data_IF_184502810341
#
_entry.id   IF_184502810341
#
_cell.length_a   1.000
_cell.length_b   1.000
_cell.length_c   1.000
_cell.angle_alpha   90.00
_cell.angle_beta   90.00
_cell.angle_gamma   90.00
#
_symmetry.space_group_name_H-M   'P 1'
#
loop_
_entity.id
_entity.type
_entity.pdbx_description
1 polymer ?
#
# COMPACT_ATOMS: atom_id res chain seq x y z
N UNK A 1 10.10 12.93 -9.89
CA UNK A 1 10.95 12.40 -8.39
C UNK A 1 11.99 11.31 -9.25
N UNK A 2 13.03 11.40 -8.54
CA UNK A 2 14.26 10.53 -9.01
C UNK A 2 14.31 9.12 -8.22
N UNK A 3 14.10 7.84 -9.24
CA UNK A 3 13.53 6.84 -8.50
C UNK A 3 15.00 6.31 -7.71
N UNK A 4 15.91 6.68 -7.77
CA UNK A 4 16.83 6.68 -6.76
C UNK A 4 16.77 6.77 -5.25
N UNK A 5 16.63 7.82 -5.03
CA UNK A 5 15.83 8.34 -3.46
C UNK A 5 14.56 7.30 -3.21
N UNK A 6 13.68 6.78 -4.37
CA UNK A 6 12.54 5.82 -4.27
C UNK A 6 13.03 4.61 -3.28
N UNK A 7 14.32 4.03 -3.89
CA UNK A 7 14.99 2.69 -3.39
C UNK A 7 15.45 2.77 -2.09
N UNK A 8 16.19 4.01 -1.66
CA UNK A 8 17.15 4.00 -0.58
C UNK A 8 15.92 4.18 0.31
N UNK A 9 14.76 4.64 0.59
CA UNK A 9 13.80 5.03 1.44
C UNK A 9 14.07 6.27 1.98
N UNK A 10 14.87 7.00 1.77
CA UNK A 10 14.79 8.60 1.42
C UNK A 10 14.15 9.30 1.12
N UNK A 11 12.15 8.38 1.54
CA UNK A 11 11.32 9.78 1.21
C UNK A 11 10.98 10.48 2.22
N UNK A 12 11.94 11.50 2.01
CA UNK A 12 12.11 13.31 2.89
C UNK A 12 10.87 13.87 3.09
N UNK A 13 10.75 14.75 4.01
CA UNK A 13 9.90 15.62 4.56
C UNK A 13 8.38 15.84 3.13
N UNK A 14 8.98 15.91 1.90
CA UNK A 14 7.77 16.03 0.94
C UNK A 14 6.25 15.01 0.46
N UNK A 15 7.11 13.66 1.50
CA UNK A 15 5.86 13.23 1.48
C UNK A 15 4.53 13.55 2.32
N UNK A 16 5.28 14.01 3.49
CA UNK A 16 4.69 13.74 4.66
C UNK A 16 4.06 15.52 4.39
N UNK A 17 4.15 16.28 3.87
CA UNK A 17 3.71 17.37 3.28
C UNK A 17 2.51 16.87 2.21
N UNK A 18 2.45 15.72 1.72
CA UNK A 18 1.08 15.45 0.79
C UNK A 18 0.29 14.85 1.77
N UNK A 19 -1.29 14.79 1.33
CA UNK A 19 -2.16 14.33 1.79
C UNK A 19 -2.27 12.68 1.64
N UNK A 20 -1.59 12.38 0.99
CA UNK A 20 -1.38 10.69 0.82
C UNK A 20 0.42 10.40 1.25
N UNK A 21 0.81 11.28 1.78
CA UNK A 21 2.08 10.76 2.23
C UNK A 21 2.42 9.26 3.14
N UNK A 22 1.50 9.78 3.74
CA UNK A 22 1.44 8.47 5.03
C UNK A 22 0.85 6.91 4.51
N UNK A 23 0.17 6.73 3.41
CA UNK A 23 -0.25 6.18 2.57
C UNK A 23 0.64 5.41 1.66
N UNK A 24 1.17 6.17 0.77
CA UNK A 24 2.14 5.74 -0.21
C UNK A 24 3.50 5.39 0.64
N UNK A 25 3.81 5.23 1.85
CA UNK A 25 4.79 5.27 3.12
C UNK A 25 4.21 3.40 2.91
N UNK A 26 2.58 3.10 3.93
CA UNK A 26 2.67 2.33 3.78
C UNK A 26 2.59 1.00 2.45
N UNK A 27 2.04 1.62 2.08
CA UNK A 27 1.98 0.61 0.47
C UNK A 27 3.43 0.82 -0.01
N UNK A 28 4.44 1.08 -0.03
CA UNK A 28 5.36 0.96 -0.29
C UNK A 28 6.55 0.28 0.63
N UNK A 29 6.24 -0.12 1.94
CA UNK A 29 6.48 -0.81 2.93
C UNK A 29 5.73 -2.20 3.18
N UNK A 30 4.87 -1.90 2.33
CA UNK A 30 4.02 -3.82 2.14
C UNK A 30 4.83 -3.96 1.02
N UNK A 31 5.04 -3.31 -0.44
CA UNK A 31 6.21 -4.34 -1.26
C UNK A 31 6.98 -4.57 -1.20
N UNK A 32 7.95 -3.37 -0.38
CA UNK A 32 9.25 -3.95 0.48
C UNK A 32 9.28 -5.07 1.21
N UNK A 33 8.65 -5.47 2.26
CA UNK A 33 8.07 -6.36 3.01
C UNK A 33 7.65 -7.72 1.73
N UNK A 34 6.72 -7.89 1.10
CA UNK A 34 6.95 -8.99 -0.07
C UNK A 34 8.07 -9.07 -0.36
N UNK A 35 8.86 -8.67 -1.18
CA UNK A 35 9.99 -8.89 -1.54
C UNK A 35 11.27 -9.20 -0.97
N UNK A 36 10.97 -8.59 0.00
CA UNK A 36 12.09 -9.23 0.96
C UNK A 36 11.54 -10.47 1.70
N UNK A 37 10.71 -10.56 1.64
CA UNK A 37 9.90 -12.48 1.96
C UNK A 37 10.16 -13.55 0.46
N UNK A 38 10.22 -13.04 -0.14
CA UNK A 38 10.12 -13.26 -1.47
C UNK A 38 11.60 -13.69 -2.33
N UNK A 39 12.42 -13.12 -1.55
CA UNK A 39 13.75 -12.47 -2.33
C UNK A 39 14.69 -13.47 -2.59
N UNK A 40 14.51 -15.06 -2.43
CA UNK A 40 14.73 -16.04 -3.31
C UNK A 40 13.84 -16.89 -4.70
N UNK A 41 12.64 -15.87 -5.06
CA UNK A 41 11.31 -16.69 -5.68
C UNK A 41 11.47 -15.22 -6.52
N UNK A 42 11.86 -15.78 -8.04
CA UNK A 42 12.09 -14.48 -9.22
C UNK A 42 10.41 -14.46 -9.29
N UNK A 43 9.44 -14.56 -8.58
CA UNK A 43 7.97 -14.28 -8.53
C UNK A 43 7.44 -12.59 -8.75
N UNK A 44 6.88 -11.69 -9.90
CA UNK A 44 6.41 -10.93 -9.48
C UNK A 44 5.68 -10.55 -8.85
N UNK A 45 5.34 -9.52 -8.14
CA UNK A 45 4.81 -8.75 -7.11
C UNK A 45 3.39 -9.62 -7.28
N UNK A 46 2.61 -10.36 -6.28
CA UNK A 46 1.25 -11.12 -6.59
C UNK A 46 0.57 -9.84 -6.15
N UNK A 47 -0.58 -9.14 -6.49
CA UNK A 47 -1.13 -7.90 -5.98
C UNK A 47 -2.05 -8.35 -4.76
N UNK A 48 -2.66 -9.82 -4.74
CA UNK A 48 -3.35 -10.32 -3.39
C UNK A 48 -2.58 -10.45 -2.09
N UNK A 49 -0.99 -10.78 -2.68
CA UNK A 49 -0.79 -11.48 -1.38
C UNK A 49 0.05 -10.02 -0.87
N UNK A 50 0.61 -9.36 -1.88
CA UNK A 50 0.50 -7.72 -1.76
C UNK A 50 -0.36 -6.45 -0.36
N UNK A 51 -2.06 -6.72 -1.14
CA UNK A 51 -2.50 -6.52 -0.21
C UNK A 51 -2.89 -7.45 1.02
N UNK A 52 -2.35 -8.41 1.21
CA UNK A 52 -2.67 -8.81 2.73
C UNK A 52 -1.35 -8.52 3.54
N UNK A 53 -0.42 -8.59 2.80
CA UNK A 53 0.40 -7.53 3.64
C UNK A 53 -0.10 -5.92 4.05
N UNK A 54 -0.46 -5.27 2.89
CA UNK A 54 -0.73 -3.77 3.38
C UNK A 54 -1.59 -3.78 4.43
N UNK A 55 -2.89 -5.17 4.43
CA UNK A 55 -3.93 -5.27 5.26
C UNK A 55 -3.30 -5.59 6.98
N UNK A 56 -2.06 -6.42 6.81
CA UNK A 56 -1.93 -6.76 8.17
C UNK A 56 -0.70 -5.18 9.12
N UNK A 57 -0.21 -4.38 7.58
CA UNK A 57 0.44 -3.21 8.30
C UNK A 57 -0.49 -2.18 8.74
N UNK A 58 -1.53 -2.59 8.23
CA UNK A 58 -2.75 -1.40 8.19
C UNK A 58 -2.84 -2.29 9.67
N UNK A 59 -3.86 -2.63 10.24
CA UNK A 59 -4.32 -3.59 11.27
C UNK A 59 -2.83 -3.28 12.41
N UNK A 60 -1.62 -3.54 12.08
CA UNK A 60 -0.46 -3.36 13.20
C UNK A 60 -0.59 -1.65 13.55
N UNK A 61 -0.90 -0.90 12.72
CA UNK A 61 -1.00 0.94 12.90
C UNK A 61 -2.16 1.10 13.43
N UNK A 62 -3.34 0.51 13.07
CA UNK A 62 -4.44 0.51 13.80
C UNK A 62 -4.43 0.31 15.42
N UNK A 63 -3.62 -0.80 15.86
CA UNK A 63 -3.59 -1.05 16.93
C UNK A 63 -2.50 -0.24 18.35
N UNK A 64 -1.69 -0.19 17.76
CA UNK A 64 -0.47 1.08 17.54
C UNK A 64 -1.18 2.26 18.10
N UNK A 65 -1.75 2.95 16.90
CA UNK A 65 -2.58 4.19 17.23
C UNK A 65 -3.59 4.20 18.55
N UNK A 66 -4.39 3.31 18.86
CA UNK A 66 -4.86 2.57 19.93
C UNK A 66 -4.11 2.90 21.08
N UNK A 67 -3.21 1.99 21.40
CA UNK A 67 -2.24 1.92 22.44
C UNK A 67 -1.63 3.49 22.86
N UNK A 68 -1.23 3.88 21.37
CA UNK A 68 -0.62 5.46 21.97
C UNK A 68 -1.88 6.68 22.45
N UNK A 69 -2.40 7.27 21.48
CA UNK A 69 -3.76 8.20 21.31
C UNK A 69 -4.54 7.87 22.03
N UNK A 70 -5.41 6.52 21.98
CA UNK A 70 -6.75 6.19 22.51
C UNK A 70 -7.74 6.87 21.77
N UNK A 71 -7.51 7.56 20.33
CA UNK A 71 -8.36 8.26 19.88
C UNK A 71 -8.31 7.56 18.03
N UNK A 72 -8.84 6.91 17.81
CA UNK A 72 -8.89 6.46 16.27
C UNK A 72 -9.52 7.00 14.90
N UNK A 73 -10.19 8.21 14.73
CA UNK A 73 -10.80 8.62 14.48
C UNK A 73 -10.12 9.64 13.32
N UNK A 74 -8.85 9.78 13.26
CA UNK A 74 -7.52 10.30 12.86
C UNK A 74 -6.70 9.09 12.01
N UNK A 75 -6.77 8.01 12.62
CA UNK A 75 -6.59 7.07 11.70
C UNK A 75 -7.30 6.29 11.12
N UNK A 76 -9.09 6.35 11.35
CA UNK A 76 -10.07 5.91 10.20
C UNK A 76 -10.15 6.83 8.91
N UNK A 77 -10.12 8.17 9.09
CA UNK A 77 -10.11 9.20 8.12
C UNK A 77 -9.22 8.95 7.18
N UNK A 78 -7.57 8.46 7.72
CA UNK A 78 -6.82 8.46 6.70
C UNK A 78 -7.01 7.22 6.12
N UNK A 79 -7.09 6.30 6.25
CA UNK A 79 -6.95 4.77 5.76
C UNK A 79 -8.56 4.68 5.07
N UNK A 80 -9.58 5.37 5.54
CA UNK A 80 -10.78 5.25 4.68
C UNK A 80 -10.85 5.77 3.30
N UNK A 81 -9.18 6.68 2.76
CA UNK A 81 -8.91 6.87 1.49
C UNK A 81 -8.13 5.89 0.95
N UNK A 82 -7.56 5.25 1.42
CA UNK A 82 -6.60 4.10 0.79
C UNK A 82 -7.71 2.95 0.68
N UNK A 83 -8.55 2.58 1.85
CA UNK A 83 -10.01 1.95 1.42
C UNK A 83 -10.60 1.90 -0.22
N UNK A 84 -10.93 3.39 0.09
CA UNK A 84 -11.62 3.82 -1.41
C UNK A 84 -11.03 3.55 -2.86
N UNK A 85 -9.45 4.01 -2.66
CA UNK A 85 -8.81 3.97 -3.62
C UNK A 85 -8.32 2.09 -4.38
N UNK A 86 -8.30 1.52 -3.13
CA UNK A 86 -8.32 0.16 -3.03
C UNK A 86 -9.61 -1.04 -3.53
N UNK A 87 -10.71 -0.20 -3.05
CA UNK A 87 -11.99 -0.86 -3.69
C UNK A 87 -12.10 -0.07 -5.25
N UNK A 88 -11.66 1.03 -5.87
CA UNK A 88 -11.61 1.39 -7.00
C UNK A 88 -11.19 0.85 -8.11
N UNK A 89 -9.37 0.42 -7.42
CA UNK A 89 -8.57 -0.38 -8.67
C UNK A 89 -9.13 -1.26 -8.37
N UNK A 90 -10.14 -2.40 -7.55
CA UNK A 90 -10.27 -3.49 -8.07
C UNK A 90 -11.83 -3.55 -8.62
N UNK A 91 -12.53 -2.45 -8.32
CA UNK A 91 -13.53 -2.13 -9.61
C UNK A 91 -13.30 -2.00 -10.74
N UNK A 92 -12.36 -1.40 -10.91
CA UNK A 92 -11.39 -1.40 -12.38
C UNK A 92 -11.14 -2.70 -13.12
N UNK A 93 -10.68 -3.36 -12.36
CA UNK A 93 -10.40 -4.58 -12.68
C UNK A 93 -11.47 -5.99 -13.40
N UNK A 94 -12.45 -4.91 -12.83
CA UNK A 94 -13.73 -5.97 -12.77
C UNK A 94 -13.90 -5.56 -14.91
N UNK A 95 -13.60 -4.61 -15.17
CA UNK A 95 -13.71 -3.67 -16.72
C UNK A 95 -12.84 -4.38 -17.43
N UNK A 96 -11.73 -5.02 -17.02
CA UNK A 96 -10.82 -5.47 -18.54
C UNK A 96 -10.79 -7.15 -18.22
N UNK A 97 -11.91 -8.05 -18.95
CA UNK A 97 -11.23 -9.39 -19.39
C UNK A 97 -12.21 -9.35 -20.25
N UNK A 98 -12.29 -8.57 -21.62
CA UNK A 98 -12.09 -8.65 -22.79
C UNK A 98 -11.25 -8.21 -23.87
N UNK A 99 -10.63 -9.18 -24.44
CA UNK A 99 -9.43 -8.88 -25.33
C UNK A 99 -8.49 -9.77 -25.33
N UNK A 100 -8.10 -10.74 -25.75
CA UNK A 100 -7.06 -11.54 -26.51
C UNK A 100 -7.44 -13.23 -26.22
N UNK A 101 -8.28 -13.18 -27.49
CA UNK A 101 -8.33 -14.17 -28.45
C UNK A 101 -8.22 -13.68 -29.48
N UNK A 102 -6.64 -13.78 -30.10
CA UNK A 102 -6.53 -13.58 -31.62
C UNK A 102 -6.56 -15.27 -32.13
N UNK A 103 -7.30 -15.98 -32.83
CA UNK A 103 -6.95 -17.08 -33.37
C UNK A 103 -5.61 -17.86 -34.17
#
# INVERSE_FOLDING_TARGET
>A
MKPELFLLGLMGKELEKKKYGTLLLYMLTAARLWYAQKWKDTSVLIMDEWLQKLMELTEMAKLTTLIKEKNISTFVSTWRHLLNFVLEVEKNKTFDFGFYRVD
#
